data_IF_186526448663
#
_entry.id   IF_186526448663
#
_cell.length_a   1.000
_cell.length_b   1.000
_cell.length_c   1.000
_cell.angle_alpha   90.00
_cell.angle_beta   90.00
_cell.angle_gamma   90.00
#
_symmetry.space_group_name_H-M   'P 1'
#
loop_
_entity.id
_entity.type
_entity.pdbx_description
1 polymer ?
#
# COMPACT_ATOMS: atom_id res chain seq x y z
N UNK A 1 -9.20 -20.90 19.58
CA UNK A 1 -9.81 -20.76 18.43
C UNK A 1 -9.11 -20.18 17.61
N UNK A 2 -7.92 -20.50 16.58
CA UNK A 2 -7.14 -19.20 15.65
C UNK A 2 -8.30 -18.36 15.14
N UNK A 3 -8.04 -17.01 15.24
CA UNK A 3 -8.89 -16.09 14.72
C UNK A 3 -9.05 -16.71 13.36
N UNK A 4 -10.41 -16.08 12.34
CA UNK A 4 -10.13 -15.95 11.13
C UNK A 4 -8.97 -15.71 10.68
N UNK A 5 -8.76 -16.56 9.16
CA UNK A 5 -7.62 -15.44 8.64
C UNK A 5 -8.50 -14.29 8.17
N UNK A 6 -7.99 -13.27 8.28
CA UNK A 6 -9.04 -11.74 7.66
C UNK A 6 -8.72 -12.37 6.04
N UNK A 7 -9.61 -12.00 5.71
CA UNK A 7 -10.05 -11.77 4.39
C UNK A 7 -9.20 -10.81 3.93
N UNK A 8 -8.92 -10.43 2.35
CA UNK A 8 -8.05 -9.79 1.54
C UNK A 8 -8.83 -8.35 1.76
N UNK A 9 -9.96 -8.48 1.61
CA UNK A 9 -10.97 -7.34 2.01
C UNK A 9 -11.21 -6.99 3.44
N UNK A 10 -11.02 -7.36 4.50
CA UNK A 10 -10.82 -7.37 5.92
C UNK A 10 -9.78 -6.75 6.32
N UNK A 11 -8.48 -7.22 5.52
CA UNK A 11 -7.64 -6.61 5.81
C UNK A 11 -7.19 -5.19 5.44
N UNK A 12 -7.18 -5.33 4.07
CA UNK A 12 -7.66 -3.65 3.35
C UNK A 12 -8.22 -2.30 4.17
N UNK A 13 -9.58 -2.88 4.87
CA UNK A 13 -10.65 -2.07 5.55
C UNK A 13 -9.78 -1.95 6.97
N UNK A 14 -9.14 -2.89 7.93
CA UNK A 14 -8.91 -2.88 9.05
C UNK A 14 -7.52 -1.70 8.70
N UNK A 15 -6.78 -2.21 7.95
CA UNK A 15 -5.46 -1.15 7.40
C UNK A 15 -5.95 0.21 7.70
N UNK A 16 -6.68 0.32 6.75
CA UNK A 16 -7.56 1.70 6.20
C UNK A 16 -8.03 2.45 7.36
N UNK A 17 -8.89 1.97 8.45
CA UNK A 17 -9.71 2.67 9.29
C UNK A 17 -8.51 2.94 10.74
N UNK A 18 -7.08 1.46 10.93
CA UNK A 18 -6.74 2.22 11.65
C UNK A 18 -5.81 2.89 11.29
N UNK A 19 -5.65 3.83 10.12
CA UNK A 19 -4.72 4.72 9.76
C UNK A 19 -5.04 5.87 10.83
N UNK A 20 -6.24 6.47 10.86
CA UNK A 20 -7.09 7.06 11.74
C UNK A 20 -7.09 8.49 10.67
N UNK A 21 -6.63 8.20 9.40
CA UNK A 21 -7.05 9.34 8.56
C UNK A 21 -8.26 9.81 8.46
N UNK A 22 -8.59 11.27 7.97
CA UNK A 22 -9.86 11.86 7.38
C UNK A 22 -10.42 10.97 6.02
N UNK A 23 -9.13 10.71 5.15
CA UNK A 23 -9.26 10.05 3.58
C UNK A 23 -10.20 8.79 4.01
N UNK A 24 -10.43 7.92 4.97
CA UNK A 24 -10.86 6.47 4.89
C UNK A 24 -12.21 7.47 5.15
N UNK A 25 -12.89 8.09 5.90
CA UNK A 25 -14.23 8.72 5.93
C UNK A 25 -14.82 8.93 4.59
N UNK A 26 -14.10 9.91 3.90
CA UNK A 26 -14.07 10.13 2.59
C UNK A 26 -14.34 9.44 1.81
N UNK A 27 -14.24 7.87 1.88
CA UNK A 27 -14.32 6.96 0.87
C UNK A 27 -16.13 6.38 1.13
N UNK A 28 -15.91 6.49 2.44
CA UNK A 28 -17.82 5.64 2.34
C UNK A 28 -18.73 6.24 1.48
N UNK A 29 -18.26 7.41 1.25
CA UNK A 29 -19.83 7.75 0.00
C UNK A 29 -19.43 7.58 -1.00
N UNK A 30 -18.32 6.30 -1.32
CA UNK A 30 -18.00 6.20 -2.79
C UNK A 30 -19.17 4.99 -3.09
N UNK A 31 -19.53 4.77 -4.41
CA UNK A 31 -19.87 3.37 -4.96
C UNK A 31 -18.98 2.48 -4.94
N UNK A 32 -19.82 1.10 -4.32
CA UNK A 32 -19.04 -0.23 -3.31
C UNK A 32 -17.59 -0.50 -4.05
N UNK A 33 -17.55 -0.95 -5.82
CA UNK A 33 -16.36 -1.23 -5.90
C UNK A 33 -15.36 0.12 -6.24
N UNK A 34 -15.65 1.20 -6.22
CA UNK A 34 -14.88 2.65 -6.22
C UNK A 34 -14.39 2.56 -4.84
N UNK A 35 -15.17 2.58 -3.79
CA UNK A 35 -14.40 2.39 -2.32
C UNK A 35 -13.52 1.09 -1.98
N UNK A 36 -13.80 -0.13 -2.32
CA UNK A 36 -13.14 -1.11 -2.35
C UNK A 36 -11.82 -0.79 -2.81
N UNK A 37 -11.73 -0.48 -4.21
CA UNK A 37 -10.54 0.17 -4.84
C UNK A 37 -9.81 1.28 -4.26
N UNK A 38 -10.25 2.21 -3.50
CA UNK A 38 -9.15 3.31 -2.79
C UNK A 38 -9.00 2.69 -1.85
N UNK A 39 -10.12 2.12 -0.93
CA UNK A 39 -9.57 1.14 0.29
C UNK A 39 -8.19 0.39 -0.03
N UNK A 40 -8.58 -0.41 -0.99
CA UNK A 40 -7.40 -1.18 -1.09
C UNK A 40 -5.95 -0.53 -1.71
N UNK A 41 -6.24 0.39 -1.94
CA UNK A 41 -5.23 1.46 -2.68
C UNK A 41 -4.58 2.08 -1.98
N UNK A 42 -5.32 2.70 -0.56
CA UNK A 42 -5.05 3.32 0.47
C UNK A 42 -3.99 2.59 1.25
N UNK A 43 -4.77 1.17 1.79
CA UNK A 43 -3.75 0.53 2.42
C UNK A 43 -2.71 -0.32 2.18
N UNK A 44 -2.21 -0.06 0.48
CA UNK A 44 -0.87 0.02 0.28
C UNK A 44 -0.20 0.79 -0.01
N UNK A 45 -0.80 1.72 0.40
CA UNK A 45 0.34 3.39 0.79
C UNK A 45 0.97 3.34 2.12
N UNK A 46 -0.60 2.92 2.98
CA UNK A 46 0.03 2.78 4.59
C UNK A 46 1.32 1.87 4.35
N UNK A 47 1.00 0.95 4.01
CA UNK A 47 2.18 -0.30 4.11
C UNK A 47 3.80 -0.12 3.49
N UNK A 48 3.68 0.59 2.69
CA UNK A 48 4.41 1.33 2.36
C UNK A 48 5.34 2.64 3.05
N UNK A 49 4.30 3.20 3.53
CA UNK A 49 4.69 4.31 4.62
C UNK A 49 4.89 3.62 5.60
N UNK A 50 4.81 2.66 6.23
CA UNK A 50 4.70 2.00 7.53
C UNK A 50 5.82 1.87 7.87
N UNK A 51 6.81 1.29 6.43
CA UNK A 51 8.17 0.68 6.60
C UNK A 51 9.08 1.66 6.86
N UNK A 52 8.90 3.00 6.60
CA UNK A 52 9.86 4.44 6.61
C UNK A 52 9.49 4.75 7.97
N UNK A 53 8.12 4.87 8.38
CA UNK A 53 7.85 5.28 9.89
C UNK A 53 8.34 4.51 10.69
N UNK A 54 8.16 3.21 10.82
CA UNK A 54 8.11 2.65 12.10
C UNK A 54 9.46 1.51 12.38
N UNK A 55 10.09 1.60 10.54
CA UNK A 55 11.14 0.76 10.72
C UNK A 55 12.90 1.66 10.81
N UNK A 56 13.39 1.69 12.47
CA UNK A 56 14.27 2.31 12.38
C UNK A 56 15.48 2.07 11.90
N UNK A 57 16.01 0.68 11.64
CA UNK A 57 17.09 0.53 10.79
C UNK A 57 16.77 0.48 9.68
N UNK A 58 18.20 1.23 8.77
CA UNK A 58 17.76 1.85 6.86
C UNK A 58 17.82 0.67 6.21
N UNK A 59 18.93 -0.64 6.67
CA UNK A 59 18.95 -1.93 6.31
C UNK A 59 17.71 -2.74 5.78
N UNK A 60 17.24 -2.48 7.06
CA UNK A 60 15.95 -3.20 7.19
C UNK A 60 14.85 -2.86 6.60
N UNK A 61 14.45 -1.35 6.60
CA UNK A 61 13.71 -0.74 5.76
C UNK A 61 13.89 -0.49 4.06
N UNK A 62 15.28 -0.33 3.85
CA UNK A 62 15.57 -1.00 2.32
C UNK A 62 15.19 -2.30 2.09
N UNK A 63 15.49 -3.08 2.82
CA UNK A 63 14.84 -4.94 2.46
C UNK A 63 13.73 -4.92 2.29
N UNK A 64 12.41 -4.52 3.14
CA UNK A 64 11.37 -4.33 3.19
C UNK A 64 10.74 -3.94 1.49
N UNK A 65 11.15 -2.42 1.19
CA UNK A 65 10.85 -1.61 0.36
C UNK A 65 11.06 -2.66 -0.90
N UNK A 66 12.38 -3.05 -1.01
CA UNK A 66 12.99 -4.32 -2.36
C UNK A 66 11.91 -5.63 -2.45
N UNK A 67 11.28 -5.60 -1.27
CA UNK A 67 10.27 -7.32 -0.82
C UNK A 67 9.21 -6.40 -1.72
N UNK A 68 8.38 -5.18 -1.48
CA UNK A 68 7.10 -4.49 -1.79
C UNK A 68 7.49 -4.37 -3.50
N UNK A 69 8.76 -4.42 -4.29
CA UNK A 69 9.00 -3.91 -5.56
C UNK A 69 8.78 -5.48 -6.10
N UNK A 70 9.02 -6.42 -5.23
CA UNK A 70 9.08 -8.10 -6.09
C UNK A 70 7.60 -8.39 -5.97
N UNK A 71 7.11 -7.92 -4.72
CA UNK A 71 5.21 -8.42 -4.72
C UNK A 71 4.40 -7.85 -5.70
N UNK A 72 5.02 -6.10 -6.09
CA UNK A 72 3.92 -5.42 -7.01
C UNK A 72 4.12 -6.29 -8.22
N UNK A 73 5.66 -6.61 -8.87
CA UNK A 73 5.75 -7.11 -10.54
C UNK A 73 5.13 -9.12 -10.12
N UNK A 74 5.64 -9.30 -8.98
CA UNK A 74 4.31 -10.59 -9.18
C UNK A 74 2.93 -10.59 -9.21
N UNK A 75 2.43 -9.34 -8.27
CA UNK A 75 0.75 -9.37 -8.50
C UNK A 75 0.60 -8.70 -10.06
N UNK A 76 1.09 -8.42 -10.97
CA UNK A 76 0.99 -7.72 -12.16
C UNK A 76 0.67 -9.08 -12.88
N UNK A 77 1.95 -10.18 -12.77
CA UNK A 77 1.86 -11.25 -13.02
C UNK A 77 0.66 -12.53 -12.84
N UNK A 78 -0.16 -11.82 -11.86
CA UNK A 78 -1.55 -12.57 -11.18
C UNK A 78 -1.08 -14.00 -10.24
N UNK A 79 -0.46 -13.30 -9.58
CA UNK A 79 0.22 -13.91 -8.21
C UNK A 79 0.54 -13.43 -7.00
N UNK A 80 -0.32 -12.27 -6.34
CA UNK A 80 -0.20 -11.65 -5.31
C UNK A 80 -0.27 -12.37 -4.23
N UNK A 81 0.79 -12.48 -3.40
CA UNK A 81 0.58 -13.00 -1.35
C UNK A 81 0.67 -12.21 -0.83
N UNK A 82 0.46 -10.71 -0.52
CA UNK A 82 -0.14 -9.56 0.24
C UNK A 82 -1.41 -9.34 0.14
N UNK A 83 -1.99 -9.79 1.38
CA UNK A 83 -3.49 -9.30 1.34
C UNK A 83 -3.97 -8.25 0.60
N UNK A 84 -3.32 -6.89 0.73
CA UNK A 84 -3.24 -5.71 -0.30
C UNK A 84 -3.21 -5.94 -1.17
N UNK A 85 -1.98 -6.63 -1.91
CA UNK A 85 -2.10 -6.81 -3.53
C UNK A 85 -3.39 -8.07 -3.50
N UNK A 86 -3.42 -8.51 -3.23
CA UNK A 86 -5.01 -9.81 -3.41
C UNK A 86 -6.13 -9.38 -3.42
N UNK A 87 -6.28 -8.07 -2.54
CA UNK A 87 -7.87 -7.12 -2.32
C UNK A 87 -7.55 -5.87 -3.65
N UNK A 88 -6.50 -5.71 -4.18
CA UNK A 88 -6.25 -4.12 -5.15
C UNK A 88 -6.28 -4.99 -6.44
N UNK A 89 -5.72 -6.13 -6.97
CA UNK A 89 -5.53 -6.90 -8.34
C UNK A 89 -6.86 -6.91 -9.08
N UNK A 90 -8.01 -7.76 -8.66
CA UNK A 90 -9.07 -8.03 -9.07
C UNK A 90 -9.91 -6.50 -9.44
N UNK A 91 -9.66 -5.51 -9.09
CA UNK A 91 -9.89 -3.78 -9.50
C UNK A 91 -8.70 -2.72 -10.12
N UNK A 92 -7.68 -3.26 -10.35
CA UNK A 92 -6.52 -2.54 -10.47
C UNK A 92 -6.90 -2.22 -12.16
N UNK A 93 -7.83 -3.40 -13.32
CA UNK A 93 -7.85 -2.67 -14.52
C UNK A 93 -8.49 -2.39 -14.56
N UNK A 94 -9.95 -2.46 -13.78
CA UNK A 94 -11.10 -1.32 -13.95
C UNK A 94 -10.76 0.30 -14.05
N UNK A 95 -9.78 0.45 -12.92
CA UNK A 95 -9.56 2.17 -12.64
C UNK A 95 -8.26 2.31 -13.10
N UNK A 96 -7.47 1.39 -14.08
CA UNK A 96 -6.70 1.61 -14.63
C UNK A 96 -5.42 2.26 -13.66
N UNK A 97 -5.36 1.38 -12.64
CA UNK A 97 -3.84 1.17 -11.87
C UNK A 97 -2.98 0.24 -12.06
N UNK A 98 -1.94 0.89 -12.66
CA UNK A 98 -0.35 0.17 -13.19
C UNK A 98 0.44 0.13 -12.55
N UNK A 99 1.22 -0.71 -12.51
CA UNK A 99 2.46 -1.44 -12.17
C UNK A 99 3.33 -0.48 -11.87
N UNK A 100 3.26 0.48 -12.68
CA UNK A 100 4.42 2.13 -12.63
C UNK A 100 3.86 2.98 -11.32
N UNK A 101 2.37 3.08 -11.34
CA UNK A 101 2.16 4.08 -10.14
C UNK A 101 2.33 3.55 -8.61
N UNK A 102 2.19 2.02 -8.59
CA UNK A 102 2.72 1.58 -7.36
C UNK A 102 4.51 1.37 -7.11
N UNK A 103 5.09 1.37 -7.88
CA UNK A 103 6.46 1.87 -7.74
C UNK A 103 7.00 2.79 -7.82
N UNK A 104 6.28 3.67 -8.01
CA UNK A 104 6.96 5.32 -7.66
C UNK A 104 6.08 5.80 -6.41
N UNK A 105 5.37 4.92 -5.43
CA UNK A 105 5.56 5.25 -4.19
C UNK A 105 6.25 4.41 -3.37
N UNK A 106 6.49 3.62 -4.13
CA UNK A 106 7.94 2.57 -3.20
C UNK A 106 9.05 3.50 -3.80
N UNK A 107 9.77 4.00 -4.83
CA UNK A 107 10.45 5.16 -4.88
C UNK A 107 10.42 6.14 -4.39
N UNK A 108 9.19 7.06 -4.00
CA UNK A 108 9.12 7.63 -3.37
C UNK A 108 9.22 7.44 -1.74
N UNK A 109 9.26 6.41 -0.62
CA UNK A 109 9.25 6.06 -0.09
C UNK A 109 10.84 5.66 0.27
N UNK A 110 11.65 5.19 -0.84
CA UNK A 110 13.36 4.72 -0.95
C UNK A 110 14.17 5.94 -0.82
N UNK A 111 13.31 7.46 -1.21
CA UNK A 111 13.62 8.87 -1.55
C UNK A 111 14.01 9.03 0.02
N UNK A 112 12.61 9.14 0.82
CA UNK A 112 12.26 9.16 2.22
C UNK A 112 13.76 9.07 3.19
N UNK A 113 14.28 7.85 2.82
CA UNK A 113 15.31 7.32 3.67
C UNK A 113 16.63 7.56 3.35
N UNK A 114 16.99 8.02 2.19
CA UNK A 114 18.18 8.65 1.80
C UNK A 114 18.69 9.97 2.40
N UNK A 115 17.16 10.67 2.03
CA UNK A 115 17.48 12.00 2.52
C UNK A 115 16.20 12.65 3.93
N UNK A 116 17.30 12.43 4.64
CA UNK A 116 17.16 13.39 5.57
C UNK A 116 16.73 15.12 5.88
N UNK A 117 16.77 15.36 4.88
CA UNK A 117 16.25 16.86 5.07
C UNK A 117 16.30 17.46 3.63
N UNK A 118 15.13 18.37 3.27
CA UNK A 118 15.08 19.03 1.75
C UNK A 118 15.61 20.07 1.91
N UNK A 119 17.03 20.52 1.46
CA UNK A 119 17.53 21.80 1.67
C UNK A 119 17.24 23.14 1.38
N UNK A 120 16.19 22.95 0.17
CA UNK A 120 15.99 23.91 -0.35
C UNK A 120 14.76 23.86 -1.49
N UNK A 121 13.36 24.97 -1.59
CA UNK A 121 12.45 25.15 -2.23
C UNK A 121 12.97 25.96 -3.31
N UNK A 122 14.11 25.78 -4.23
CA UNK A 122 14.74 26.30 -4.91
C UNK A 122 14.39 26.20 -6.41
#
# INVERSE_FOLDING_TARGET
MPAPASSPQAYVQQKAAASGSSFYYAFLFLPPERRAAITAFYAFCREVDDVVDEVSDPGVAATKLAWWQTEVARAFEGQPTHPVMQALMPLAPKFGIEARQLLAVIEGCQMDLAQTRYLDFA
#
